data_IF_715424909372
#
_entry.id   IF_715424909372
#
_cell.length_a   1.000
_cell.length_b   1.000
_cell.length_c   1.000
_cell.angle_alpha   90.00
_cell.angle_beta   90.00
_cell.angle_gamma   90.00
#
_symmetry.space_group_name_H-M   'P 1'
#
loop_
_entity.id
_entity.type
_entity.pdbx_description
1 polymer ?
#
# COMPACT_ATOMS: atom_id res chain seq x y z
N UNK A 1 -6.59 21.95 20.82
CA UNK A 1 -5.74 22.54 20.16
C UNK A 1 -4.86 23.32 21.03
N UNK A 2 -3.52 23.32 21.14
CA UNK A 2 -2.84 23.51 22.09
C UNK A 2 -3.04 25.03 22.50
N UNK A 3 -3.59 25.59 23.48
CA UNK A 3 -3.07 26.64 24.03
C UNK A 3 -2.14 26.96 24.24
N UNK A 4 -1.40 26.30 24.43
CA UNK A 4 0.02 26.42 25.12
C UNK A 4 0.84 26.65 23.77
N UNK A 5 0.70 26.56 22.65
CA UNK A 5 1.55 26.53 21.53
C UNK A 5 1.25 28.58 21.09
N UNK A 6 0.11 28.48 21.24
CA UNK A 6 -0.18 29.69 20.50
C UNK A 6 0.00 30.99 21.99
N UNK A 7 0.20 30.79 22.79
CA UNK A 7 0.72 31.75 24.00
C UNK A 7 2.35 31.78 24.24
N UNK A 8 3.10 30.54 23.88
CA UNK A 8 4.99 30.61 23.31
C UNK A 8 4.70 31.71 22.28
N UNK A 9 4.09 31.42 21.30
CA UNK A 9 4.35 32.27 19.89
C UNK A 9 4.07 33.40 20.16
N UNK A 10 3.19 34.08 20.66
CA UNK A 10 2.65 35.73 21.70
C UNK A 10 3.42 36.15 22.41
N UNK A 11 4.08 35.72 23.69
CA UNK A 11 4.79 36.03 24.23
C UNK A 11 6.76 36.32 23.56
N UNK A 12 7.11 35.58 22.20
CA UNK A 12 7.82 35.37 21.44
C UNK A 12 7.77 36.85 20.66
N UNK A 13 6.56 37.60 20.25
CA UNK A 13 6.23 38.48 19.44
C UNK A 13 6.18 39.63 19.80
N UNK A 14 5.93 39.83 21.68
CA UNK A 14 5.72 41.01 22.39
C UNK A 14 6.56 42.03 21.55
N UNK A 15 7.77 41.75 21.37
CA UNK A 15 9.24 43.08 21.65
C UNK A 15 8.49 43.22 20.12
N UNK A 16 8.21 42.99 19.00
CA UNK A 16 8.04 43.29 17.87
C UNK A 16 6.76 44.07 17.55
N UNK A 17 5.83 44.02 18.61
CA UNK A 17 4.29 45.26 18.41
C UNK A 17 4.70 46.41 18.15
N UNK A 18 4.57 46.68 17.32
CA UNK A 18 4.60 48.45 17.01
C UNK A 18 3.27 49.22 17.64
N UNK A 19 2.26 48.53 17.29
CA UNK A 19 0.53 49.12 17.62
C UNK A 19 -0.36 47.88 17.31
N UNK A 20 -1.69 48.52 17.84
CA UNK A 20 -2.49 47.04 17.34
C UNK A 20 -2.92 46.19 16.03
N UNK A 21 -2.18 45.41 16.00
CA UNK A 21 -2.67 44.52 15.22
C UNK A 21 -1.13 44.84 13.56
N UNK A 22 -0.03 45.54 14.66
CA UNK A 22 0.67 46.00 13.63
C UNK A 22 2.00 45.11 14.13
N UNK A 23 3.09 44.27 13.39
CA UNK A 23 4.20 44.02 13.87
C UNK A 23 5.04 44.44 12.97
N UNK A 24 6.45 44.92 13.71
CA UNK A 24 7.89 44.92 12.64
C UNK A 24 8.95 43.52 12.63
N UNK A 25 8.80 43.21 11.97
CA UNK A 25 9.73 41.85 11.52
C UNK A 25 10.74 41.91 11.01
N UNK A 26 11.79 42.70 11.54
CA UNK A 26 13.02 42.83 11.08
C UNK A 26 13.80 41.49 10.78
N UNK A 27 13.78 40.92 9.87
CA UNK A 27 14.53 39.57 10.10
C UNK A 27 16.06 39.22 9.27
N UNK A 28 16.79 39.61 10.53
CA UNK A 28 18.22 39.44 10.61
C UNK A 28 18.35 37.93 10.12
N UNK A 29 19.73 37.74 9.28
CA UNK A 29 19.97 36.53 8.85
C UNK A 29 20.13 35.41 9.90
N UNK A 30 20.79 36.01 10.83
CA UNK A 30 20.49 35.44 12.00
C UNK A 30 19.48 34.57 12.54
N UNK A 31 18.16 35.31 12.32
CA UNK A 31 17.02 34.81 12.96
C UNK A 31 16.77 34.03 12.10
N UNK A 32 17.45 33.65 10.75
CA UNK A 32 16.63 32.72 9.50
C UNK A 32 17.42 31.42 10.31
N UNK A 33 18.12 31.41 10.97
CA UNK A 33 19.17 29.78 10.70
C UNK A 33 18.65 29.44 12.31
N UNK A 34 18.23 29.94 13.14
CA UNK A 34 17.52 29.48 14.09
C UNK A 34 16.17 28.96 13.92
N UNK A 35 15.64 29.09 12.84
CA UNK A 35 14.24 28.50 12.80
C UNK A 35 14.45 27.12 10.92
N UNK A 36 15.60 27.37 10.99
CA UNK A 36 15.84 26.06 10.43
C UNK A 36 15.42 24.88 10.96
N UNK A 37 14.16 24.50 11.48
CA UNK A 37 13.52 22.96 12.02
C UNK A 37 14.29 22.06 10.33
N UNK A 38 15.19 21.24 10.77
CA UNK A 38 15.74 20.01 10.25
C UNK A 38 14.06 19.26 9.88
N UNK A 39 13.56 19.53 9.20
CA UNK A 39 12.77 18.44 9.13
C UNK A 39 13.93 17.17 8.56
N UNK A 40 14.36 16.51 9.50
CA UNK A 40 14.62 15.46 9.23
C UNK A 40 13.50 14.19 8.70
N UNK A 41 13.34 14.19 7.30
CA UNK A 41 12.13 12.90 7.11
C UNK A 41 12.07 12.00 8.13
N UNK A 42 11.21 11.13 9.25
CA UNK A 42 10.88 10.75 9.67
C UNK A 42 12.01 9.05 9.22
N UNK A 43 13.16 8.56 9.81
CA UNK A 43 13.81 7.46 8.97
C UNK A 43 12.32 6.33 8.89
N UNK A 44 13.00 6.29 7.30
CA UNK A 44 11.79 4.44 7.44
C UNK A 44 11.94 3.47 7.98
N UNK A 45 11.08 2.78 8.97
CA UNK A 45 11.68 1.85 9.25
C UNK A 45 12.52 0.51 8.26
N UNK A 46 13.84 0.06 8.68
CA UNK A 46 14.44 -0.79 8.15
C UNK A 46 13.24 -1.77 7.20
N UNK A 47 13.04 -1.55 6.30
CA UNK A 47 12.45 -3.13 5.82
C UNK A 47 12.82 -4.38 6.14
N UNK A 48 11.99 -5.18 6.68
CA UNK A 48 12.21 -6.23 7.33
C UNK A 48 12.11 -6.91 5.93
N UNK A 49 13.86 -7.43 5.80
CA UNK A 49 14.09 -8.55 4.45
C UNK A 49 13.43 -9.97 4.76
N UNK A 50 11.84 -10.00 4.93
CA UNK A 50 11.55 -11.18 4.72
C UNK A 50 11.60 -11.81 3.61
N UNK A 51 11.90 -13.32 3.74
CA UNK A 51 11.44 -13.33 2.34
C UNK A 51 9.97 -14.11 1.91
N UNK A 52 9.71 -13.71 1.29
CA UNK A 52 8.19 -13.99 0.87
C UNK A 52 7.82 -14.53 -0.22
N UNK A 53 8.97 -15.35 -0.57
CA UNK A 53 8.49 -16.66 -1.39
C UNK A 53 7.39 -17.71 -0.80
N UNK A 54 6.57 -17.76 -1.37
CA UNK A 54 5.81 -19.26 -0.87
C UNK A 54 6.68 -20.47 -0.83
N UNK A 55 6.49 -21.47 0.22
CA UNK A 55 6.72 -23.40 0.40
C UNK A 55 6.26 -24.06 -0.35
N UNK A 56 7.03 -24.31 -1.47
CA UNK A 56 6.82 -25.50 -2.04
C UNK A 56 6.23 -27.08 -1.39
N UNK A 57 4.77 -27.02 -1.64
CA UNK A 57 4.53 -28.13 -1.42
C UNK A 57 4.24 -29.12 -2.27
N UNK A 58 4.77 -30.37 -1.45
CA UNK A 58 5.38 -31.31 -2.26
C UNK A 58 4.19 -32.67 -2.63
N UNK A 59 3.22 -32.17 -2.17
CA UNK A 59 1.92 -33.04 -2.09
C UNK A 59 0.73 -32.27 -3.22
N UNK A 60 1.16 -31.29 -3.81
CA UNK A 60 0.21 -30.81 -4.35
C UNK A 60 0.10 -30.88 -6.16
N UNK A 61 -0.60 -31.22 -6.54
CA UNK A 61 -0.90 -31.57 -7.62
C UNK A 61 -1.65 -30.94 -9.01
N UNK A 62 -1.18 -30.38 -9.68
CA UNK A 62 -1.31 -29.63 -10.82
C UNK A 62 -2.82 -30.02 -11.37
N UNK A 63 -3.56 -28.74 -11.45
CA UNK A 63 -5.11 -28.84 -11.87
C UNK A 63 -5.31 -27.72 -12.12
N UNK A 64 -6.53 -28.29 -13.62
CA UNK A 64 -6.98 -26.64 -14.05
C UNK A 64 -5.92 -26.05 -14.86
N UNK A 65 -6.21 -24.40 -14.95
CA UNK A 65 -5.29 -23.84 -15.69
C UNK A 65 -3.87 -23.73 -14.70
N UNK A 66 -3.47 -24.27 -14.13
CA UNK A 66 -2.16 -23.83 -13.09
C UNK A 66 -0.90 -23.93 -14.12
N UNK A 67 -1.00 -24.58 -15.40
CA UNK A 67 -0.15 -23.97 -16.85
C UNK A 67 0.14 -22.91 -17.03
N UNK A 68 -1.33 -22.30 -17.18
CA UNK A 68 -1.42 -21.07 -17.97
C UNK A 68 -1.09 -19.46 -16.88
N UNK A 69 -1.35 -20.34 -15.44
CA UNK A 69 -1.33 -19.18 -14.31
C UNK A 69 0.20 -18.87 -14.09
N UNK A 70 1.47 -20.35 -14.31
CA UNK A 70 2.54 -20.49 -14.57
C UNK A 70 3.32 -19.81 -15.33
N UNK A 71 3.02 -19.80 -16.40
CA UNK A 71 3.75 -19.01 -17.57
C UNK A 71 2.94 -17.34 -17.54
N UNK A 72 2.08 -17.19 -16.72
CA UNK A 72 1.62 -15.95 -16.77
C UNK A 72 2.78 -15.38 -15.78
N UNK A 73 3.25 -16.07 -14.54
CA UNK A 73 3.85 -15.69 -13.82
C UNK A 73 5.80 -15.29 -14.69
N UNK A 74 5.74 -16.30 -14.89
CA UNK A 74 7.13 -16.96 -15.55
C UNK A 74 7.50 -15.32 -16.80
N UNK A 75 6.71 -14.86 -17.34
CA UNK A 75 6.73 -13.83 -18.42
C UNK A 75 7.30 -12.90 -17.20
N UNK A 76 6.96 -12.47 -16.39
CA UNK A 76 7.41 -11.35 -15.55
C UNK A 76 6.79 -9.84 -16.50
N UNK A 77 6.10 -10.08 -17.69
CA UNK A 77 4.97 -9.12 -17.74
C UNK A 77 3.70 -8.96 -16.96
N UNK A 78 3.85 -7.82 -16.84
CA UNK A 78 2.14 -7.33 -16.35
C UNK A 78 0.59 -7.70 -17.28
N UNK A 79 -0.26 -8.54 -16.42
CA UNK A 79 -0.65 -9.54 -17.05
C UNK A 79 -1.81 -9.50 -15.92
N UNK A 80 -2.98 -8.65 -15.63
CA UNK A 80 -3.53 -9.19 -14.40
C UNK A 80 -4.67 -10.30 -15.14
N UNK A 81 -4.64 -10.92 -13.70
CA UNK A 81 -5.53 -12.19 -13.95
C UNK A 81 -6.46 -12.61 -12.49
N UNK A 82 -7.96 -12.81 -13.12
CA UNK A 82 -8.66 -12.88 -12.66
C UNK A 82 -9.50 -14.44 -12.42
N UNK A 83 -9.33 -14.98 -11.12
CA UNK A 83 -9.58 -16.47 -11.33
C UNK A 83 -10.92 -16.87 -10.49
N UNK A 84 -11.95 -17.06 -11.09
CA UNK A 84 -13.13 -17.17 -10.11
C UNK A 84 -13.39 -18.69 -10.45
N UNK A 85 -14.45 -19.45 -9.23
CA UNK A 85 -14.40 -20.43 -9.21
C UNK A 85 -15.29 -20.90 -7.96
N UNK A 86 -15.77 -22.04 -7.53
CA UNK A 86 -16.20 -22.32 -6.25
C UNK A 86 -15.75 -22.48 -4.31
N UNK A 87 -15.43 -21.89 -3.99
CA UNK A 87 -15.01 -21.91 -2.68
C UNK A 87 -14.15 -23.15 -2.44
N UNK A 88 -13.38 -23.28 -1.74
CA UNK A 88 -12.14 -25.01 -1.99
C UNK A 88 -11.76 -25.29 -3.13
N UNK A 89 -11.88 -24.97 -4.47
CA UNK A 89 -11.53 -25.27 -5.52
C UNK A 89 -9.75 -25.11 -6.07
N UNK A 90 -9.25 -24.62 -4.71
CA UNK A 90 -7.52 -24.32 -4.50
C UNK A 90 -7.04 -22.94 -5.77
N UNK A 91 -8.02 -22.41 -5.88
CA UNK A 91 -7.65 -21.02 -7.04
C UNK A 91 -6.24 -20.23 -5.93
N UNK A 92 -6.32 -20.02 -4.78
CA UNK A 92 -5.81 -19.28 -4.02
C UNK A 92 -4.14 -20.14 -4.18
N UNK A 93 -4.31 -21.17 -4.20
CA UNK A 93 -3.01 -22.22 -3.44
C UNK A 93 -2.86 -22.36 -5.03
N UNK A 94 -3.81 -22.62 -5.92
CA UNK A 94 -2.50 -23.01 -7.42
C UNK A 94 -1.85 -21.60 -7.51
N UNK A 95 -1.71 -20.34 -7.50
CA UNK A 95 -1.07 -18.92 -7.24
C UNK A 95 0.01 -19.47 -6.58
N UNK A 96 0.00 -19.30 -5.37
CA UNK A 96 1.20 -19.74 -4.08
C UNK A 96 2.24 -20.98 -4.89
N UNK A 97 1.56 -21.80 -4.84
CA UNK A 97 2.22 -23.32 -5.60
C UNK A 97 3.01 -22.28 -6.72
N UNK A 98 2.37 -21.81 -7.99
CA UNK A 98 3.50 -21.40 -9.18
C UNK A 98 4.36 -20.51 -8.68
N UNK A 99 3.88 -19.73 -8.12
CA UNK A 99 5.20 -18.68 -7.20
C UNK A 99 6.22 -19.15 -6.44
N UNK A 100 5.85 -20.44 -5.81
CA UNK A 100 7.02 -21.41 -4.94
C UNK A 100 7.74 -21.95 -6.04
N UNK A 101 6.84 -22.54 -7.06
CA UNK A 101 8.20 -23.18 -8.57
C UNK A 101 8.76 -22.42 -9.21
N UNK A 102 8.57 -21.25 -9.03
CA UNK A 102 9.56 -20.18 -9.51
C UNK A 102 10.37 -19.20 -9.36
N UNK A 103 10.54 -19.31 -7.65
CA UNK A 103 11.07 -19.01 -6.69
C UNK A 103 10.15 -17.25 -6.82
N UNK A 104 9.40 -16.59 -6.95
CA UNK A 104 8.87 -15.65 -6.73
C UNK A 104 8.11 -15.55 -5.77
N UNK A 105 8.49 -13.92 -5.29
CA UNK A 105 7.59 -13.21 -3.93
C UNK A 105 6.51 -13.28 -4.14
N UNK A 106 5.76 -13.63 -3.45
CA UNK A 106 4.05 -13.50 -3.47
C UNK A 106 3.45 -12.99 -1.73
N UNK A 107 2.69 -12.07 -2.33
CA UNK A 107 2.12 -11.29 -1.46
C UNK A 107 0.40 -11.31 -1.45
N UNK A 108 -0.26 -11.66 -0.43
CA UNK A 108 -1.52 -12.38 -0.17
C UNK A 108 -2.10 -11.20 0.73
N UNK A 109 -3.34 -10.79 0.04
CA UNK A 109 -4.28 -10.04 0.75
C UNK A 109 -5.32 -10.42 0.99
N UNK A 110 -5.55 -11.14 1.97
CA UNK A 110 -7.41 -11.72 1.83
C UNK A 110 -8.62 -9.87 2.12
N UNK A 111 -9.52 -9.78 1.22
CA UNK A 111 -10.38 -8.79 1.19
C UNK A 111 -11.27 -9.17 1.84
N UNK A 112 -11.86 -8.34 2.68
CA UNK A 112 -13.21 -8.06 3.10
C UNK A 112 -13.79 -6.68 3.22
N UNK A 113 -15.27 -7.07 3.57
CA UNK A 113 -16.24 -5.51 3.55
C UNK A 113 -15.33 -4.20 4.00
N UNK A 114 -14.45 -4.53 5.23
CA UNK A 114 -13.98 -3.72 6.13
C UNK A 114 -12.41 -3.20 5.20
N UNK A 115 -12.16 -3.57 4.31
CA UNK A 115 -10.92 -4.16 3.64
C UNK A 115 -10.52 -2.41 3.26
N UNK A 116 -9.66 -1.46 3.49
CA UNK A 116 -9.37 -0.21 2.89
C UNK A 116 -8.52 0.57 2.32
N UNK A 117 -7.94 1.70 2.13
CA UNK A 117 -6.72 2.52 1.80
C UNK A 117 -6.12 1.99 2.59
N UNK A 118 -5.96 2.40 3.86
CA UNK A 118 -4.50 2.53 4.94
C UNK A 118 -4.32 0.79 5.16
N UNK A 119 -5.21 0.07 4.84
CA UNK A 119 -4.95 -1.61 4.81
C UNK A 119 -4.27 -2.16 3.64
N UNK A 120 -4.26 -1.35 2.49
CA UNK A 120 -4.04 -1.66 1.32
C UNK A 120 -2.57 -1.33 0.92
N UNK A 121 -2.68 0.42 0.93
CA UNK A 121 -1.98 0.82 0.49
C UNK A 121 -0.71 1.54 1.69
N UNK A 122 -1.19 1.94 2.88
CA UNK A 122 -0.45 2.18 3.82
C UNK A 122 -0.93 3.50 4.71
N UNK A 123 -0.66 3.28 5.70
CA UNK A 123 -1.01 4.65 6.77
C UNK A 123 -0.11 4.85 7.91
N UNK A 124 -0.13 6.42 8.30
CA UNK A 124 0.56 6.26 9.75
C UNK A 124 0.49 5.53 10.99
N UNK A 125 1.29 4.95 11.36
CA UNK A 125 1.64 4.37 12.66
C UNK A 125 2.48 5.11 13.88
N UNK A 126 1.66 4.27 14.69
CA UNK A 126 2.57 5.23 16.32
C UNK A 126 3.83 4.15 16.63
N UNK A 127 4.79 4.66 16.79
CA UNK A 127 6.09 4.03 16.66
C UNK A 127 7.46 5.10 17.46
N UNK A 128 6.80 4.03 19.43
CA UNK A 128 8.16 4.78 19.82
C UNK A 128 7.54 6.42 20.17
N UNK A 129 6.21 6.58 20.21
CA UNK A 129 5.75 8.41 20.39
C UNK A 129 6.03 8.74 19.30
N UNK A 130 6.57 8.46 17.67
CA UNK A 130 6.56 9.30 16.75
C UNK A 130 5.72 8.50 15.64
N UNK A 131 5.35 9.33 15.04
CA UNK A 131 4.27 9.30 14.05
C UNK A 131 5.02 8.71 12.64
N UNK A 132 5.16 7.83 12.23
CA UNK A 132 5.70 6.69 11.16
C UNK A 132 4.78 6.44 10.00
N UNK A 133 4.86 6.76 9.06
CA UNK A 133 4.45 6.36 7.81
C UNK A 133 4.72 4.74 7.46
N UNK A 134 3.76 3.56 7.20
CA UNK A 134 3.94 1.89 7.00
C UNK A 134 3.47 2.08 5.76
N UNK A 135 4.32 1.13 4.60
CA UNK A 135 4.06 0.86 2.99
C UNK A 135 2.84 -0.90 3.59
N UNK A 136 1.63 -0.40 2.76
CA UNK A 136 0.56 -1.21 2.87
C UNK A 136 1.20 -2.63 1.96
N UNK A 137 0.52 -3.53 2.03
CA UNK A 137 1.12 -4.74 1.31
C UNK A 137 0.80 -4.38 -0.24
N UNK A 138 0.38 -3.65 -0.69
CA UNK A 138 0.06 -3.49 -2.21
C UNK A 138 1.42 -2.09 -2.26
N UNK A 139 1.68 -1.07 -1.69
CA UNK A 139 2.96 -0.55 -1.82
C UNK A 139 4.43 -1.39 -1.90
N UNK A 140 3.82 -2.22 -0.80
CA UNK A 140 5.21 -3.58 -0.67
C UNK A 140 5.66 -4.68 -1.86
N UNK A 141 4.25 -4.87 -2.65
CA UNK A 141 4.17 -5.45 -3.94
C UNK A 141 4.46 -5.03 -4.76
N UNK A 142 4.38 -3.46 -5.43
CA UNK A 142 4.74 -2.17 -6.40
C UNK A 142 6.36 -2.66 -6.15
N UNK A 143 6.53 -2.10 -4.86
CA UNK A 143 8.15 -1.96 -4.93
C UNK A 143 9.37 -3.08 -4.79
N UNK A 144 8.93 -4.53 -4.84
CA UNK A 144 9.46 -5.75 -4.83
C UNK A 144 9.20 -6.33 -6.32
N UNK A 145 8.58 -6.19 -6.60
CA UNK A 145 8.08 -6.06 -8.26
C UNK A 145 7.69 -8.16 -7.67
N UNK A 146 7.14 -7.53 -6.89
CA UNK A 146 6.21 -9.11 -5.99
C UNK A 146 4.96 -9.37 -7.22
N UNK A 147 4.30 -10.73 -6.79
CA UNK A 147 2.87 -11.02 -7.58
C UNK A 147 1.86 -10.64 -6.46
N UNK A 148 0.61 -9.75 -6.51
CA UNK A 148 0.38 -9.26 -5.21
C UNK A 148 -1.21 -10.16 -5.92
N UNK A 149 -1.65 -10.98 -5.10
CA UNK A 149 -2.61 -11.58 -4.71
C UNK A 149 -3.87 -11.04 -3.77
N UNK A 150 -4.74 -10.81 -4.74
CA UNK A 150 -6.20 -10.33 -3.56
C UNK A 150 -7.45 -11.60 -3.63
N UNK A 151 -7.14 -11.99 -2.74
CA UNK A 151 -8.25 -13.00 -2.37
C UNK A 151 -9.18 -12.55 -2.15
N UNK A 152 -10.37 -12.99 -2.58
CA UNK A 152 -11.95 -13.04 -2.29
C UNK A 152 -12.32 -11.67 -2.88
N UNK A 153 -12.10 -10.83 -3.51
CA UNK A 153 -12.18 -9.46 -4.02
C UNK A 153 -13.51 -9.22 -4.33
N UNK A 154 -14.72 -10.59 -4.79
CA UNK A 154 -15.76 -9.89 -4.46
C UNK A 154 -16.54 -9.60 -3.47
N UNK A 155 -15.95 -9.62 -2.00
CA UNK A 155 -16.11 -9.20 -1.01
C UNK A 155 -15.67 -7.79 -0.70
N UNK A 156 -15.24 -7.17 -1.61
CA UNK A 156 -14.31 -5.83 -1.63
C UNK A 156 -16.00 -4.91 -1.57
N UNK A 157 -15.99 -3.82 -0.81
CA UNK A 157 -16.33 -2.64 -0.53
C UNK A 157 -15.71 -1.58 -1.75
N UNK A 158 -16.78 -0.65 -1.95
CA UNK A 158 -16.05 0.46 -2.64
C UNK A 158 -14.86 1.34 -2.69
N UNK A 159 -14.00 1.07 -0.79
CA UNK A 159 -13.23 1.70 -0.62
C UNK A 159 -11.92 0.74 -1.32
N UNK A 160 -11.90 0.16 -2.16
CA UNK A 160 -10.81 -0.66 -3.04
C UNK A 160 -10.74 0.22 -3.98
N UNK A 161 -11.43 0.72 -4.52
CA UNK A 161 -11.13 1.80 -5.74
C UNK A 161 -10.02 2.40 -6.03
N UNK A 162 -9.24 2.59 -4.84
CA UNK A 162 -7.48 3.36 -4.82
C UNK A 162 -6.58 2.20 -5.70
N UNK A 163 -6.76 1.10 -5.74
CA UNK A 163 -6.26 -0.08 -6.63
C UNK A 163 -6.48 0.16 -8.13
N UNK A 164 -7.40 0.89 -8.41
CA UNK A 164 -7.52 1.14 -9.98
C UNK A 164 -6.45 1.44 -10.82
N UNK A 165 -5.75 2.10 -10.40
CA UNK A 165 -4.38 2.37 -11.38
C UNK A 165 -3.30 1.21 -11.05
N UNK A 166 -3.28 0.17 -9.89
CA UNK A 166 -2.65 -0.51 -9.60
C UNK A 166 -3.30 -1.79 -11.00
N UNK A 167 -4.33 -1.70 -10.80
CA UNK A 167 -4.92 -2.93 -11.93
C UNK A 167 -4.69 -2.49 -13.48
N UNK A 168 -4.47 -1.21 -13.12
CA UNK A 168 -3.65 -0.87 -15.01
C UNK A 168 -2.42 -0.96 -15.30
N UNK A 169 -1.69 -1.57 -14.15
CA UNK A 169 0.14 -1.59 -14.27
C UNK A 169 0.55 -0.31 -13.76
N UNK A 170 -0.02 0.76 -13.52
CA UNK A 170 0.03 1.59 -13.07
C UNK A 170 1.20 2.35 -11.82
N UNK A 171 1.65 3.23 -11.22
CA UNK A 171 1.86 3.34 -9.84
C UNK A 171 0.88 4.16 -9.13
N UNK A 172 1.10 4.05 -7.81
CA UNK A 172 0.02 5.15 -6.99
C UNK A 172 0.92 6.20 -6.32
N UNK A 173 0.36 7.32 -6.45
CA UNK A 173 0.52 8.64 -5.73
C UNK A 173 0.38 8.38 -4.04
N UNK A 174 0.82 8.33 -3.38
CA UNK A 174 1.25 7.72 -1.81
C UNK A 174 0.50 9.57 -1.56
N UNK A 175 -0.44 10.08 -1.50
CA UNK A 175 -0.81 11.68 -0.97
C UNK A 175 -0.82 11.84 0.68
N UNK A 176 -0.80 11.12 1.36
CA UNK A 176 0.03 11.30 2.56
C UNK A 176 1.18 11.51 2.95
N UNK A 177 1.75 11.23 2.21
CA UNK A 177 3.37 11.37 2.18
C UNK A 177 3.83 11.95 0.89
N UNK A 178 3.44 12.57 -0.20
CA UNK A 178 3.77 12.72 -1.11
C UNK A 178 4.78 11.88 -2.44
N UNK A 179 4.41 10.85 -2.00
CA UNK A 179 5.76 10.27 -2.87
C UNK A 179 4.53 9.11 -3.90
N UNK A 180 5.46 8.98 -5.09
CA UNK A 180 4.98 8.23 -6.02
C UNK A 180 5.58 6.97 -6.05
N UNK A 181 4.82 5.83 -5.99
CA UNK A 181 5.59 4.33 -6.10
C UNK A 181 5.10 4.00 -7.86
N UNK A 182 6.24 3.28 -8.61
CA UNK A 182 5.85 2.67 -9.90
C UNK A 182 6.48 1.36 -9.59
N UNK A 183 5.64 0.28 -10.30
CA UNK A 183 5.77 -0.97 -10.17
C UNK A 183 7.38 -1.13 -10.63
N UNK A 184 7.44 -2.08 -9.68
CA UNK A 184 8.94 -2.62 -10.17
C UNK A 184 9.15 -3.61 -11.15
N UNK A 185 10.25 -4.31 -11.65
CA UNK A 185 9.76 -5.28 -12.51
C UNK A 185 9.60 -6.54 -12.15
N UNK A 186 8.51 -7.39 -13.21
CA UNK A 186 7.66 -8.48 -12.28
C UNK A 186 6.66 -8.37 -12.16
N UNK A 187 6.46 -6.92 -10.85
CA UNK A 187 5.07 -7.30 -10.41
C UNK A 187 3.82 -7.56 -11.32
N UNK A 188 2.90 -8.53 -10.52
CA UNK A 188 1.85 -8.76 -11.49
C UNK A 188 0.81 -8.69 -10.53
N UNK A 189 -0.67 -8.90 -10.79
CA UNK A 189 -1.97 -9.08 -9.86
C UNK A 189 -2.53 -9.94 -10.79
N UNK A 190 -2.91 -10.81 -9.40
CA UNK A 190 -3.76 -12.26 -9.28
C UNK A 190 -4.92 -11.41 -8.53
N UNK A 191 -5.93 -11.98 -8.77
CA UNK A 191 -7.44 -11.27 -8.26
C UNK A 191 -8.22 -13.04 -8.60
N UNK A 192 -8.38 -13.57 -6.84
CA UNK A 192 -9.26 -14.31 -6.72
C UNK A 192 -10.92 -14.12 -6.37
N UNK A 193 -11.96 -14.79 -6.79
CA UNK A 193 -13.70 -14.66 -6.22
C UNK A 193 -14.30 -15.93 -6.25
N UNK A 194 -15.15 -16.07 -5.55
CA UNK A 194 -16.02 -17.30 -5.31
C UNK A 194 -17.35 -17.22 -6.32
N UNK A 195 -17.61 -15.95 -6.53
CA UNK A 195 -18.45 -15.87 -7.28
C UNK A 195 -17.94 -15.01 -8.86
N UNK A 196 -19.19 -15.41 -9.96
CA UNK A 196 -18.93 -14.73 -11.23
C UNK A 196 -18.86 -13.36 -11.04
N UNK A 197 -18.30 -12.31 -10.03
CA UNK A 197 -18.62 -10.93 -10.39
C UNK A 197 -20.16 -10.80 -9.98
N UNK A 198 -20.78 -11.71 -9.09
CA UNK A 198 -21.98 -11.19 -8.54
C UNK A 198 -22.39 -10.43 -7.34
N UNK A 199 -20.93 -10.21 -6.51
CA UNK A 199 -21.12 -10.21 -5.31
C UNK A 199 -21.72 -10.39 -4.14
N UNK A 200 -22.29 -9.70 -3.11
CA UNK A 200 -23.38 -9.55 -2.12
C UNK A 200 -23.91 -8.17 -2.27
N UNK A 201 -25.19 -7.75 -1.82
CA UNK A 201 -25.58 -7.14 -2.33
C UNK A 201 -24.91 -5.14 -1.72
N UNK A 202 -24.00 -5.37 -0.70
CA UNK A 202 -23.08 -4.47 -0.18
C UNK A 202 -21.69 -4.28 -0.87
N UNK A 203 -21.85 -5.24 -2.21
CA UNK A 203 -20.40 -5.47 -2.72
C UNK A 203 -19.94 -4.78 -4.07
N UNK A 204 -19.06 -4.70 -4.52
CA UNK A 204 -18.95 -4.39 -6.06
C UNK A 204 -19.40 -4.98 -7.15
N UNK A 205 -20.16 -5.29 -7.70
CA UNK A 205 -20.67 -5.98 -8.97
C UNK A 205 -19.43 -5.69 -10.23
N UNK A 206 -19.09 -6.87 -10.50
CA UNK A 206 -17.62 -6.52 -11.45
C UNK A 206 -18.27 -6.97 -12.91
N UNK A 207 -18.69 -6.39 -13.82
CA UNK A 207 -18.93 -6.60 -15.32
C UNK A 207 -18.54 -6.93 -16.24
#
# INVERSE_FOLDING_TARGET
>A
MNDCAYQTVTNKLTDYKVGRGKWNLEVTKETVQELEVTYSAPAAMPAIEQNLIPKKDDTFVQFGNFGSIKKIIQSRLFYPTFITGLSGNGKTFSVEQACAQLGRELIRVNITIETDEDDLIGGFRLVDGSTVWHNGPVVEALERGAILLLDEIDLASNKILCLQSILEGKGVFLKKIGKRVDPASGFNVFATANTKGKGSDDTIHWN
#
